data_IF_965581895734
#
_entry.id   IF_965581895734
#
_cell.length_a   1.000
_cell.length_b   1.000
_cell.length_c   1.000
_cell.angle_alpha   90.00
_cell.angle_beta   90.00
_cell.angle_gamma   90.00
#
_symmetry.space_group_name_H-M   'P 1'
#
loop_
_entity.id
_entity.type
_entity.pdbx_description
1 polymer ?
#
# COMPACT_ATOMS: atom_id res chain seq x y z
N UNK A 1 30.41 33.44 29.76
CA UNK A 1 30.98 31.75 29.72
C UNK A 1 30.08 31.13 29.92
N UNK A 2 28.66 30.82 29.18
CA UNK A 2 27.70 29.67 29.41
C UNK A 2 27.78 29.34 28.73
N UNK A 3 28.09 27.46 28.83
CA UNK A 3 27.93 26.51 27.74
C UNK A 3 26.70 25.61 28.58
N UNK A 4 25.52 26.22 27.52
CA UNK A 4 24.02 25.35 28.09
C UNK A 4 24.92 24.47 26.90
N UNK A 5 24.69 23.16 27.31
CA UNK A 5 24.87 21.37 26.74
C UNK A 5 23.34 21.98 26.33
N UNK A 6 23.08 21.83 25.27
CA UNK A 6 21.70 20.86 24.98
C UNK A 6 21.77 19.26 24.32
N UNK A 7 21.17 18.85 24.94
CA UNK A 7 20.97 17.49 25.22
C UNK A 7 20.47 17.36 23.65
N UNK A 8 21.59 16.74 22.69
CA UNK A 8 20.71 15.69 21.11
C UNK A 8 19.82 14.82 21.73
N UNK A 9 18.45 15.11 22.00
CA UNK A 9 17.26 13.88 21.90
C UNK A 9 17.42 13.51 19.99
N UNK A 10 18.06 12.25 20.67
CA UNK A 10 18.08 10.92 18.97
C UNK A 10 16.24 11.19 19.44
N UNK A 11 15.48 11.97 17.96
CA UNK A 11 14.10 10.81 17.61
C UNK A 11 14.51 9.76 16.63
N UNK A 12 14.67 8.99 17.85
CA UNK A 12 14.15 7.21 16.66
C UNK A 12 12.71 7.55 16.24
N UNK A 13 13.06 8.26 15.20
CA UNK A 13 11.75 8.14 13.98
C UNK A 13 11.10 6.52 14.04
N UNK A 14 10.67 5.70 15.11
CA UNK A 14 10.10 4.59 14.80
C UNK A 14 9.26 5.09 13.47
N UNK A 15 9.88 4.80 12.56
CA UNK A 15 8.61 4.07 11.26
C UNK A 15 8.50 3.11 11.54
N UNK A 16 7.19 3.52 12.42
CA UNK A 16 6.12 2.00 12.35
C UNK A 16 5.39 2.33 10.93
N UNK A 17 6.65 2.13 9.79
CA UNK A 17 5.75 1.29 8.64
C UNK A 17 4.81 0.16 8.77
N UNK A 18 3.90 -0.26 9.87
CA UNK A 18 3.49 -1.31 9.93
C UNK A 18 2.98 -1.72 8.62
N UNK A 19 3.21 -3.81 8.48
CA UNK A 19 3.12 -3.81 7.04
C UNK A 19 1.55 -3.38 6.73
N UNK A 20 1.50 -3.04 5.29
CA UNK A 20 0.09 -2.50 4.52
C UNK A 20 -0.87 -3.27 4.91
N UNK A 21 -1.64 -2.70 5.39
CA UNK A 21 -3.15 -3.24 5.82
C UNK A 21 -3.97 -3.07 4.75
N UNK A 22 -5.28 -3.65 4.96
CA UNK A 22 -6.55 -3.14 3.91
C UNK A 22 -6.75 -2.20 3.92
N UNK A 23 -6.80 -1.19 4.94
CA UNK A 23 -6.88 0.03 5.20
C UNK A 23 -6.11 1.12 4.50
N UNK A 24 -5.05 0.83 4.46
CA UNK A 24 -3.80 1.61 3.57
C UNK A 24 -3.98 1.65 2.18
N UNK A 25 -4.37 0.13 1.87
CA UNK A 25 -4.41 -0.27 0.33
C UNK A 25 -6.09 0.72 -0.37
N UNK A 26 -7.49 0.64 0.43
CA UNK A 26 -8.13 1.64 0.58
C UNK A 26 -8.06 2.93 0.39
N UNK A 27 -6.97 3.23 1.03
CA UNK A 27 -7.09 4.72 1.33
C UNK A 27 -5.54 5.54 -0.13
N UNK A 28 -4.90 4.67 -0.41
CA UNK A 28 -4.33 4.54 -1.79
C UNK A 28 -5.20 4.53 -2.98
N UNK A 29 -6.12 3.60 -3.01
CA UNK A 29 -7.33 3.56 -3.93
C UNK A 29 -7.83 4.80 -3.98
N UNK A 30 -8.35 5.37 -3.02
CA UNK A 30 -9.57 6.68 -3.20
C UNK A 30 -8.37 7.96 -3.22
N UNK A 31 -7.43 8.12 -3.16
CA UNK A 31 -6.82 8.77 -3.11
C UNK A 31 -6.15 9.12 -4.33
N UNK A 32 -5.88 8.09 -5.47
CA UNK A 32 -5.24 8.46 -6.76
C UNK A 32 -6.09 8.03 -7.88
N UNK A 33 -7.69 7.62 -7.54
CA UNK A 33 -8.52 7.13 -8.35
C UNK A 33 -9.68 7.60 -8.01
N UNK A 34 -10.52 7.93 -9.25
CA UNK A 34 -12.01 8.68 -9.07
C UNK A 34 -13.02 7.54 -8.45
N UNK A 35 -12.80 6.10 -7.96
CA UNK A 35 -13.36 5.23 -7.59
C UNK A 35 -14.36 5.94 -6.26
N UNK A 36 -15.24 4.80 -5.61
CA UNK A 36 -16.37 5.08 -4.60
C UNK A 36 -15.70 4.52 -3.29
N UNK A 37 -15.85 5.16 -2.01
CA UNK A 37 -15.50 4.45 -0.86
C UNK A 37 -15.89 3.23 -0.79
N UNK A 38 -16.80 2.83 -0.52
CA UNK A 38 -16.99 1.02 -1.03
C UNK A 38 -16.35 0.54 -1.88
N UNK A 39 -16.24 0.97 -3.21
CA UNK A 39 -14.89 0.22 -4.00
C UNK A 39 -13.86 -0.15 -3.52
N UNK A 40 -13.39 1.20 -3.12
CA UNK A 40 -11.67 0.90 -2.51
C UNK A 40 -12.20 0.28 -1.31
N UNK A 41 -12.48 0.15 -0.30
CA UNK A 41 -12.71 -0.77 0.40
C UNK A 41 -12.85 -1.69 0.03
N UNK A 42 -13.82 -2.17 -0.50
CA UNK A 42 -13.65 -3.95 -1.13
C UNK A 42 -12.20 -4.34 -1.82
N UNK A 43 -11.55 -3.16 -2.60
CA UNK A 43 -10.54 -3.54 -3.37
C UNK A 43 -9.14 -3.76 -1.73
N UNK A 44 -9.34 -3.26 -0.98
CA UNK A 44 -8.33 -3.30 -0.03
C UNK A 44 -9.05 -4.69 0.82
N UNK A 45 -9.72 -5.00 1.17
CA UNK A 45 -10.19 -5.98 1.94
C UNK A 45 -9.78 -7.58 0.65
N UNK A 46 -9.69 -7.14 -0.45
CA UNK A 46 -9.78 -8.64 -1.28
C UNK A 46 -7.71 -8.55 -1.86
N UNK A 47 -7.38 -7.09 -1.51
CA UNK A 47 -6.00 -7.43 -1.42
C UNK A 47 -5.64 -7.67 -0.15
N UNK A 48 -5.74 -7.99 1.07
CA UNK A 48 -5.55 -8.41 2.00
C UNK A 48 -5.85 -10.05 2.19
N UNK A 49 -7.04 -10.29 1.25
CA UNK A 49 -6.89 -11.85 1.30
C UNK A 49 -6.25 -12.41 0.31
N UNK A 50 -5.56 -11.85 -1.29
CA UNK A 50 -5.32 -12.32 -1.69
C UNK A 50 -3.61 -12.17 -2.20
N UNK A 51 -3.20 -11.54 -1.57
CA UNK A 51 -1.58 -10.35 -1.69
C UNK A 51 -0.92 -10.96 -0.32
N UNK A 52 0.47 -10.86 -0.47
CA UNK A 52 1.20 -10.89 0.44
C UNK A 52 1.64 -9.83 1.37
N UNK A 53 1.74 -9.48 2.54
CA UNK A 53 2.43 -8.70 2.84
C UNK A 53 3.12 -7.22 2.33
N UNK A 54 4.32 -7.93 1.29
CA UNK A 54 4.96 -6.97 0.56
C UNK A 54 3.80 -6.92 -0.52
N UNK A 55 3.13 -7.55 -1.39
CA UNK A 55 2.25 -7.69 -2.37
C UNK A 55 1.66 -6.56 -2.04
N UNK A 56 0.86 -6.32 -0.86
CA UNK A 56 -0.04 -4.95 -0.34
C UNK A 56 0.84 -4.05 -0.67
N UNK A 57 2.37 -3.85 0.19
CA UNK A 57 3.35 -2.59 0.22
C UNK A 57 3.49 -2.38 -1.15
N UNK A 58 3.76 -3.33 -2.14
CA UNK A 58 3.73 -2.94 -3.77
C UNK A 58 2.79 -2.13 -4.27
N UNK A 59 1.30 -2.93 -4.09
CA UNK A 59 0.17 -2.62 -4.78
C UNK A 59 -0.03 -1.04 -3.86
N UNK A 60 0.34 -0.63 -2.79
CA UNK A 60 0.45 0.57 -1.92
C UNK A 60 1.18 1.29 -2.86
N UNK A 61 2.46 1.44 -3.18
CA UNK A 61 3.78 1.89 -3.51
C UNK A 61 2.98 2.59 -4.93
N UNK A 62 2.26 1.39 -5.73
CA UNK A 62 2.16 1.99 -7.17
C UNK A 62 0.81 2.23 -7.17
N UNK A 63 -0.08 2.66 -6.01
CA UNK A 63 -1.14 3.23 -5.97
C UNK A 63 -0.94 4.84 -5.73
N UNK A 64 0.29 5.04 -4.94
CA UNK A 64 0.69 6.49 -4.83
C UNK A 64 1.46 6.85 -5.14
N UNK A 65 2.24 6.09 -6.42
CA UNK A 65 2.95 6.46 -7.15
C UNK A 65 4.32 6.92 -6.90
N UNK A 66 4.90 5.77 -5.45
CA UNK A 66 6.00 5.75 -5.06
C UNK A 66 6.68 5.14 -5.77
N UNK A 67 7.49 5.73 -6.74
CA UNK A 67 8.12 4.54 -8.19
C UNK A 67 9.88 4.35 -7.30
N UNK A 68 10.13 5.17 -6.28
CA UNK A 68 11.38 4.29 -5.66
C UNK A 68 10.92 3.66 -5.02
N UNK A 69 9.94 3.09 -4.30
CA UNK A 69 9.70 2.30 -3.28
C UNK A 69 8.92 1.02 -3.98
N UNK A 70 8.38 1.61 -5.25
CA UNK A 70 8.08 0.45 -6.23
C UNK A 70 9.20 -0.67 -6.90
N UNK A 71 10.24 0.19 -6.89
CA UNK A 71 11.21 -0.40 -8.05
C UNK A 71 11.93 -1.14 -6.86
N UNK A 72 12.77 -1.03 -5.39
CA UNK A 72 12.60 -1.67 -4.75
C UNK A 72 12.16 -2.96 -3.95
N UNK A 73 10.92 -2.70 -4.09
CA UNK A 73 9.68 -3.97 -3.42
C UNK A 73 9.74 -4.83 -4.94
N UNK A 74 9.88 -4.22 -6.14
CA UNK A 74 9.95 -4.99 -7.30
C UNK A 74 11.18 -6.30 -7.42
N UNK A 75 12.41 -5.67 -7.13
CA UNK A 75 13.39 -6.13 -6.77
C UNK A 75 13.39 -7.56 -5.60
N UNK A 76 12.89 -7.31 -4.93
CA UNK A 76 12.79 -7.99 -3.58
C UNK A 76 11.31 -8.87 -3.60
N UNK A 77 10.59 -8.52 -4.38
CA UNK A 77 9.72 -9.59 -5.07
C UNK A 77 10.09 -10.35 -5.96
N UNK A 78 9.81 -11.49 -5.78
CA UNK A 78 9.82 -12.27 -6.98
C UNK A 78 9.10 -12.67 -8.33
N UNK A 79 9.52 -12.16 -9.47
CA UNK A 79 8.49 -12.34 -10.04
C UNK A 79 6.89 -12.89 -10.12
N UNK A 80 6.91 -14.02 -10.06
CA UNK A 80 5.40 -14.32 -9.58
C UNK A 80 5.08 -13.44 -9.07
N UNK A 81 5.30 -12.92 -7.61
CA UNK A 81 4.53 -11.85 -6.55
C UNK A 81 4.52 -10.60 -7.45
N UNK A 82 5.28 -9.86 -8.21
CA UNK A 82 5.04 -9.05 -8.95
C UNK A 82 3.90 -9.02 -9.78
N UNK A 83 3.98 -10.35 -10.90
CA UNK A 83 2.83 -10.90 -11.62
C UNK A 83 1.49 -10.64 -11.05
N UNK A 84 1.53 -11.55 -9.81
CA UNK A 84 0.22 -11.30 -8.86
C UNK A 84 -0.13 -9.96 -8.80
N UNK A 85 0.81 -9.06 -8.00
CA UNK A 85 0.02 -7.63 -7.87
C UNK A 85 -0.31 -6.80 -9.22
N UNK A 86 0.24 -7.08 -10.02
CA UNK A 86 -0.12 -6.60 -11.44
C UNK A 86 -1.91 -7.39 -11.72
N UNK A 87 -1.97 -8.62 -11.78
CA UNK A 87 -3.09 -9.00 -11.96
C UNK A 87 -4.30 -8.84 -11.26
N UNK A 88 -3.83 -8.49 -10.17
CA UNK A 88 -4.85 -8.21 -8.69
C UNK A 88 -5.25 -6.32 -9.16
N UNK A 89 -4.07 -5.67 -9.63
CA UNK A 89 -4.38 -3.93 -10.38
C UNK A 89 -6.12 -4.08 -10.85
N UNK A 90 -5.72 -4.87 -11.99
CA UNK A 90 -6.59 -4.91 -13.16
C UNK A 90 -7.73 -5.88 -12.92
N UNK A 91 -8.17 -6.94 -12.13
CA UNK A 91 -9.29 -7.72 -11.29
C UNK A 91 -10.13 -7.52 -10.56
N UNK A 92 -9.38 -6.81 -9.48
CA UNK A 92 -9.50 -6.45 -8.31
C UNK A 92 -11.02 -5.05 -8.50
N UNK A 93 -10.70 -4.37 -9.43
CA UNK A 93 -11.94 -3.23 -9.67
C UNK A 93 -13.44 -3.77 -9.65
N UNK A 94 -13.17 -5.14 -10.95
CA UNK A 94 -14.25 -5.14 -11.81
C UNK A 94 -14.99 -6.45 -10.81
N UNK A 95 -14.08 -7.51 -9.91
CA UNK A 95 -14.64 -7.88 -8.88
C UNK A 95 -15.46 -7.85 -8.07
N UNK A 96 -14.83 -6.40 -7.50
CA UNK A 96 -15.73 -5.56 -6.32
C UNK A 96 -16.89 -4.82 -6.67
N UNK A 97 -16.41 -4.24 -8.01
CA UNK A 97 -17.95 -3.41 -8.44
C UNK A 97 -18.68 -4.64 -8.73
N UNK A 98 -18.56 -5.81 -9.15
CA UNK A 98 -19.68 -7.17 -9.70
C UNK A 98 -20.60 -8.07 -8.33
N UNK A 99 -19.41 -7.54 -7.51
CA UNK A 99 -20.24 -7.84 -5.81
C UNK A 99 -20.98 -6.35 -5.17
N UNK A 100 -20.95 -5.58 -5.20
CA UNK A 100 -21.28 -3.94 -5.16
C UNK A 100 -22.81 -3.96 -6.10
N UNK A 101 -22.60 -4.37 -7.09
CA UNK A 101 -23.97 -4.14 -8.15
C UNK A 101 -25.65 -5.49 -7.39
N UNK A 102 -24.83 -5.95 -6.58
CA UNK A 102 -25.64 -7.72 -6.65
C UNK A 102 -26.56 -7.13 -4.80
#
# INVERSE_FOLDING_TARGET
>A
MGVVALPLAIVAGCGDQGAPNASAVAKACLSTTNMTDELCSCIGDEAEEKLSADGMRFLTALLEGDEDETAELREQLGLEEVAKAGMFMTTAPATCAARLAR
#
